data_IF_900702184998
#
_entry.id   IF_900702184998
#
_cell.length_a   1.000
_cell.length_b   1.000
_cell.length_c   1.000
_cell.angle_alpha   90.00
_cell.angle_beta   90.00
_cell.angle_gamma   90.00
#
_symmetry.space_group_name_H-M   'P 1'
#
loop_
_entity.id
_entity.type
_entity.pdbx_description
1 polymer ?
#
# COMPACT_ATOMS: atom_id res chain seq x y z
N UNK A 1 -21.60 -2.29 -13.74
CA UNK A 1 -22.92 -2.43 -12.91
C UNK A 1 -22.56 -4.10 -11.41
N UNK A 2 -23.03 -3.73 -10.30
CA UNK A 2 -23.42 -5.12 -9.71
C UNK A 2 -24.58 -5.70 -9.94
N UNK A 3 -24.74 -6.85 -9.97
CA UNK A 3 -26.10 -7.85 -10.11
C UNK A 3 -27.30 -7.40 -9.15
N UNK A 4 -27.18 -7.05 -8.30
CA UNK A 4 -27.86 -6.29 -7.11
C UNK A 4 -28.76 -4.66 -7.68
N UNK A 5 -27.32 -3.66 -8.58
CA UNK A 5 -27.52 -2.52 -9.26
C UNK A 5 -28.71 -2.72 -10.55
N UNK A 6 -28.58 -4.05 -10.93
CA UNK A 6 -29.65 -4.42 -12.11
C UNK A 6 -30.68 -4.77 -11.77
N UNK A 7 -31.26 -4.94 -10.41
CA UNK A 7 -32.94 -5.37 -10.25
C UNK A 7 -33.63 -3.70 -10.76
N UNK A 8 -33.32 -2.75 -10.09
CA UNK A 8 -33.69 -1.22 -9.54
C UNK A 8 -33.65 -0.71 -11.86
N UNK A 9 -33.10 -0.96 -12.21
CA UNK A 9 -32.60 0.10 -13.61
C UNK A 9 -33.12 -0.89 -14.82
N UNK A 10 -33.67 -2.60 -14.62
CA UNK A 10 -34.29 -3.26 -15.54
C UNK A 10 -35.54 -3.61 -15.13
N UNK A 11 -35.82 -3.49 -13.82
CA UNK A 11 -37.47 -4.46 -13.48
C UNK A 11 -37.34 -5.67 -13.42
N UNK A 12 -36.28 -6.64 -13.50
CA UNK A 12 -36.09 -8.07 -13.29
C UNK A 12 -35.40 -8.24 -11.48
N UNK A 13 -36.01 -9.28 -11.39
CA UNK A 13 -35.32 -9.81 -10.16
C UNK A 13 -33.96 -10.38 -10.41
N UNK A 14 -33.33 -10.17 -9.09
CA UNK A 14 -32.01 -10.22 -8.45
C UNK A 14 -31.44 -11.28 -9.36
N UNK A 15 -32.23 -12.82 -9.55
CA UNK A 15 -31.65 -13.80 -10.30
C UNK A 15 -32.18 -14.25 -11.29
N UNK A 16 -32.70 -13.58 -12.45
CA UNK A 16 -33.44 -13.43 -13.41
C UNK A 16 -32.01 -12.04 -14.16
N UNK A 17 -31.80 -11.08 -13.13
CA UNK A 17 -31.40 -10.46 -13.86
C UNK A 17 -29.59 -10.86 -13.75
N UNK A 18 -28.88 -11.67 -12.58
CA UNK A 18 -27.68 -12.13 -12.99
C UNK A 18 -28.01 -13.67 -13.71
N UNK A 19 -28.93 -14.14 -14.53
CA UNK A 19 -29.02 -15.19 -15.70
C UNK A 19 -29.04 -14.62 -16.56
N UNK A 20 -29.71 -13.45 -16.68
CA UNK A 20 -29.60 -12.40 -18.40
C UNK A 20 -27.95 -12.30 -18.25
N UNK A 21 -27.15 -11.59 -17.23
CA UNK A 21 -26.20 -11.14 -17.27
C UNK A 21 -25.02 -12.43 -17.63
N UNK A 22 -25.13 -13.37 -16.98
CA UNK A 22 -24.36 -14.73 -17.71
C UNK A 22 -24.47 -14.95 -19.03
N UNK A 23 -25.87 -15.18 -19.50
CA UNK A 23 -26.00 -14.76 -21.16
C UNK A 23 -24.97 -14.08 -21.86
N UNK A 24 -25.30 -12.94 -21.43
CA UNK A 24 -24.57 -11.83 -22.16
C UNK A 24 -22.83 -12.20 -22.22
N UNK A 25 -22.48 -12.44 -21.14
CA UNK A 25 -20.92 -12.92 -20.73
C UNK A 25 -20.82 -13.98 -21.71
N UNK A 26 -21.85 -15.48 -21.88
CA UNK A 26 -21.40 -15.94 -22.45
C UNK A 26 -21.03 -15.65 -24.56
N UNK A 27 -22.25 -15.06 -25.04
CA UNK A 27 -22.38 -14.29 -26.25
C UNK A 27 -21.20 -13.02 -26.57
N UNK A 28 -20.29 -12.59 -24.92
CA UNK A 28 -19.16 -11.80 -25.50
C UNK A 28 -19.69 -10.55 -25.14
N UNK A 29 -20.56 -9.89 -25.25
CA UNK A 29 -20.94 -8.33 -24.89
C UNK A 29 -20.59 -7.83 -24.03
N UNK A 30 -20.62 -8.44 -22.82
CA UNK A 30 -20.48 -8.04 -21.34
C UNK A 30 -19.34 -9.04 -20.95
N UNK A 31 -18.26 -7.97 -20.10
CA UNK A 31 -17.56 -9.23 -19.03
C UNK A 31 -17.88 -8.67 -17.39
N UNK A 32 -17.14 -10.11 -17.15
CA UNK A 32 -16.97 -9.76 -15.23
C UNK A 32 -15.92 -9.02 -15.22
N UNK A 33 -15.94 -8.08 -13.67
CA UNK A 33 -14.33 -7.81 -13.29
C UNK A 33 -14.73 -7.91 -11.78
N UNK A 34 -13.89 -8.19 -11.65
CA UNK A 34 -13.91 -8.15 -9.87
C UNK A 34 -13.19 -6.77 -9.17
N UNK A 35 -14.55 -6.52 -8.41
CA UNK A 35 -14.32 -5.07 -7.83
C UNK A 35 -13.46 -4.92 -6.91
N UNK A 36 -12.10 -4.98 -6.84
CA UNK A 36 -11.57 -4.41 -5.30
C UNK A 36 -11.92 -3.45 -4.50
N UNK A 37 -12.95 -2.50 -4.62
CA UNK A 37 -13.01 -1.55 -3.18
C UNK A 37 -14.39 -2.21 -2.54
N UNK A 38 -14.95 -3.43 -3.00
CA UNK A 38 -16.14 -4.26 -2.38
C UNK A 38 -15.81 -5.72 -2.14
N UNK A 39 -14.42 -6.24 -2.28
CA UNK A 39 -13.54 -7.91 -1.39
C UNK A 39 -13.94 -7.91 -0.21
N UNK A 40 -14.44 -6.68 0.23
CA UNK A 40 -14.84 -7.54 1.93
C UNK A 40 -16.85 -8.48 1.85
N UNK A 41 -17.31 -8.21 0.26
CA UNK A 41 -18.26 -9.45 0.37
C UNK A 41 -17.54 -10.45 -1.00
N UNK A 42 -17.06 -11.24 -0.09
CA UNK A 42 -16.64 -12.48 -1.33
C UNK A 42 -17.61 -12.84 -2.37
N UNK A 43 -16.86 -12.54 -3.69
CA UNK A 43 -17.90 -12.35 -4.84
C UNK A 43 -18.40 -11.24 -5.41
N UNK A 44 -18.48 -10.08 -5.08
CA UNK A 44 -18.97 -8.84 -5.75
C UNK A 44 -18.41 -8.67 -6.95
N UNK A 45 -18.79 -9.16 -7.61
CA UNK A 45 -18.67 -9.42 -9.47
C UNK A 45 -19.36 -7.85 -9.96
N UNK A 46 -18.64 -7.33 -10.88
CA UNK A 46 -19.08 -6.07 -11.80
C UNK A 46 -18.99 -6.46 -13.20
N UNK A 47 -20.70 -6.33 -13.50
CA UNK A 47 -20.45 -6.76 -14.96
C UNK A 47 -20.26 -5.21 -15.99
N UNK A 48 -19.65 -5.21 -16.98
CA UNK A 48 -18.98 -3.96 -17.64
C UNK A 48 -18.93 -4.53 -19.14
N UNK A 49 -19.28 -3.68 -19.99
CA UNK A 49 -19.09 -4.04 -21.78
C UNK A 49 -17.95 -4.33 -21.72
N UNK A 50 -17.63 -5.56 -22.92
CA UNK A 50 -16.58 -5.99 -22.87
C UNK A 50 -15.57 -5.31 -23.59
N UNK A 51 -15.83 -4.23 -24.74
CA UNK A 51 -14.32 -3.36 -25.17
C UNK A 51 -13.93 -2.74 -24.11
N UNK A 52 -14.34 -2.12 -23.03
CA UNK A 52 -13.85 -1.09 -22.04
C UNK A 52 -13.20 -1.35 -21.11
N UNK A 53 -12.10 -0.84 -20.87
CA UNK A 53 -10.85 -1.75 -19.98
C UNK A 53 -11.47 -0.90 -18.36
N UNK A 54 -11.81 -1.78 -17.69
CA UNK A 54 -11.82 -1.42 -16.27
C UNK A 54 -10.66 -0.59 -15.51
N UNK A 55 -11.16 0.90 -14.68
CA UNK A 55 -10.48 1.92 -13.96
C UNK A 55 -9.63 1.03 -13.12
N UNK A 56 -8.45 1.32 -12.74
CA UNK A 56 -7.36 0.91 -11.88
C UNK A 56 -8.25 0.94 -9.96
N UNK A 57 -9.04 2.19 -9.99
CA UNK A 57 -9.44 1.94 -9.16
C UNK A 57 -10.91 0.60 -8.48
N UNK A 58 -11.03 0.19 -9.86
CA UNK A 58 -12.14 -0.77 -9.77
C UNK A 58 -11.35 -2.54 -9.95
N UNK A 59 -10.28 -2.57 -10.50
CA UNK A 59 -9.52 -3.44 -11.01
C UNK A 59 -8.58 -4.07 -9.68
N UNK A 60 -7.92 -2.37 -9.30
CA UNK A 60 -6.83 -2.65 -8.02
C UNK A 60 -5.47 -2.22 -8.95
N UNK A 61 -5.48 -2.24 -10.68
CA UNK A 61 -4.53 -1.88 -11.46
C UNK A 61 -3.56 -2.88 -11.19
N UNK A 62 -2.35 -2.82 -11.83
CA UNK A 62 -1.57 -4.17 -12.12
C UNK A 62 -0.94 -4.89 -11.13
N UNK A 63 -0.84 -4.23 -9.71
CA UNK A 63 -0.50 -5.26 -8.33
C UNK A 63 -1.76 -6.08 -8.30
N UNK A 64 -2.61 -6.05 -8.42
CA UNK A 64 -3.79 -6.48 -8.51
C UNK A 64 -4.00 -8.29 -9.41
N UNK A 65 -4.06 -9.24 -9.04
CA UNK A 65 -3.86 -10.58 -9.95
C UNK A 65 -5.59 -10.90 -9.31
N UNK A 66 -6.73 -11.40 -10.13
CA UNK A 66 -8.02 -11.58 -9.46
C UNK A 66 -8.09 -11.07 -8.34
N UNK A 67 -8.88 -9.46 -8.52
CA UNK A 67 -9.17 -8.88 -7.11
C UNK A 67 -7.85 -9.32 -5.64
N UNK A 68 -6.81 -9.80 -5.62
CA UNK A 68 -5.98 -10.26 -4.56
C UNK A 68 -4.97 -9.53 -4.98
N UNK A 69 -4.09 -8.70 -4.11
CA UNK A 69 -2.97 -7.69 -4.41
C UNK A 69 -1.89 -8.89 -4.74
N UNK A 70 -0.86 -9.48 -5.45
CA UNK A 70 0.26 -9.76 -5.52
C UNK A 70 1.44 -9.26 -4.97
N UNK A 71 1.25 -9.78 -3.69
CA UNK A 71 2.22 -9.36 -2.32
C UNK A 71 3.65 -9.52 -2.89
N UNK A 72 4.01 -10.61 -3.76
CA UNK A 72 5.10 -11.03 -4.32
C UNK A 72 5.75 -10.54 -4.94
N UNK A 73 4.97 -9.70 -5.92
CA UNK A 73 5.33 -8.26 -6.95
C UNK A 73 5.98 -7.12 -6.06
N UNK A 74 4.94 -6.88 -5.16
CA UNK A 74 5.26 -5.18 -4.63
C UNK A 74 6.33 -5.61 -4.08
N UNK A 75 6.69 -6.63 -3.33
CA UNK A 75 8.14 -6.94 -2.57
C UNK A 75 9.33 -7.23 -3.13
N UNK A 76 8.85 -7.89 -4.31
CA UNK A 76 10.34 -7.85 -5.09
C UNK A 76 10.54 -6.10 -5.68
N UNK A 77 9.51 -5.79 -6.42
CA UNK A 77 9.50 -4.21 -6.63
C UNK A 77 10.65 -3.49 -5.18
N UNK A 78 10.02 -3.30 -4.11
CA UNK A 78 10.39 -2.68 -3.32
C UNK A 78 11.99 -3.31 -2.65
N UNK A 79 12.55 -4.39 -3.17
CA UNK A 79 13.68 -4.84 -3.13
C UNK A 79 14.58 -4.49 -4.04
N UNK A 80 14.18 -4.39 -5.25
CA UNK A 80 14.95 -3.83 -6.59
C UNK A 80 15.12 -2.40 -6.26
N UNK A 81 14.26 -1.97 -5.99
CA UNK A 81 14.00 -0.07 -5.75
C UNK A 81 15.41 -0.01 -4.65
N UNK A 82 15.44 -0.75 -3.46
CA UNK A 82 16.55 -0.65 -2.47
C UNK A 82 17.69 -0.98 -2.95
N UNK A 83 17.52 -2.00 -3.93
CA UNK A 83 19.20 -2.14 -4.25
C UNK A 83 19.67 -1.55 -5.14
N UNK A 84 18.81 -0.35 -6.15
CA UNK A 84 19.43 0.29 -6.95
C UNK A 84 20.12 2.07 -6.27
N UNK A 85 19.13 2.01 -5.28
CA UNK A 85 19.38 2.92 -4.08
C UNK A 85 20.87 2.84 -3.46
N UNK A 86 21.13 1.60 -2.97
CA UNK A 86 22.36 1.07 -2.64
C UNK A 86 23.62 1.03 -3.65
N UNK A 87 23.46 0.67 -4.59
CA UNK A 87 24.06 0.33 -5.89
C UNK A 87 24.72 1.60 -6.24
N UNK A 88 23.53 2.79 -6.03
CA UNK A 88 24.32 4.63 -5.93
C UNK A 88 24.93 4.77 -5.16
N UNK A 89 25.06 4.40 -4.31
CA UNK A 89 26.46 4.95 -3.23
C UNK A 89 25.37 5.31 -1.64
N UNK A 90 24.15 5.02 -2.11
CA UNK A 90 23.20 5.50 -0.87
C UNK A 90 22.34 6.08 -1.28
N UNK A 91 22.29 6.99 -2.27
CA UNK A 91 21.09 7.78 -2.31
C UNK A 91 21.28 7.79 -4.27
N UNK A 92 19.31 7.74 -4.39
CA UNK A 92 19.09 7.58 -6.20
C UNK A 92 17.90 8.18 -6.58
N UNK A 93 17.80 8.96 -7.86
CA UNK A 93 16.83 9.52 -8.34
C UNK A 93 15.70 8.57 -8.69
N UNK A 94 14.15 8.51 -9.02
CA UNK A 94 13.51 7.94 -9.32
C UNK A 94 14.11 6.87 -10.72
N UNK A 95 14.39 8.09 -11.90
CA UNK A 95 14.72 7.92 -12.76
C UNK A 95 15.95 6.55 -12.87
N UNK A 96 17.12 7.14 -12.15
CA UNK A 96 18.19 5.99 -12.18
C UNK A 96 17.53 4.81 -11.15
N UNK A 97 16.66 4.54 -10.55
CA UNK A 97 16.58 3.29 -9.63
C UNK A 97 15.02 2.28 -11.14
N UNK A 98 14.62 3.19 -12.13
CA UNK A 98 13.59 3.04 -12.70
C UNK A 98 14.38 2.24 -13.94
N UNK A 99 15.52 2.79 -14.39
CA UNK A 99 16.40 2.42 -15.43
C UNK A 99 17.47 1.59 -15.35
N UNK A 100 17.97 1.29 -14.04
CA UNK A 100 18.37 0.30 -13.17
C UNK A 100 17.82 -1.11 -13.29
N UNK A 101 16.32 -0.86 -12.81
CA UNK A 101 15.65 -2.47 -12.72
C UNK A 101 15.19 -2.87 -13.74
N UNK A 102 15.32 -1.72 -15.15
CA UNK A 102 15.12 -2.26 -16.20
C UNK A 102 16.47 -2.68 -17.11
N UNK A 103 17.66 -2.43 -16.59
CA UNK A 103 18.80 -3.11 -17.11
C UNK A 103 19.30 -4.32 -16.33
N UNK A 104 18.73 -4.76 -14.88
CA UNK A 104 18.83 -5.57 -14.05
C UNK A 104 17.65 -6.88 -14.54
N UNK A 105 16.77 -6.32 -14.88
CA UNK A 105 15.78 -7.58 -15.52
C UNK A 105 15.18 -6.83 -16.50
N UNK A 106 15.48 -6.47 -17.80
CA UNK A 106 14.74 -6.19 -18.56
C UNK A 106 12.65 -6.83 -19.01
N UNK A 107 12.80 -7.91 -17.92
CA UNK A 107 11.53 -8.57 -18.20
C UNK A 107 10.36 -8.13 -16.75
N UNK A 108 10.95 -7.35 -15.96
CA UNK A 108 10.22 -7.08 -15.13
C UNK A 108 9.16 -6.31 -15.86
N UNK A 109 9.16 -5.16 -16.35
CA UNK A 109 8.48 -4.41 -17.35
C UNK A 109 7.61 -3.20 -16.30
N UNK A 110 8.16 -3.03 -15.38
CA UNK A 110 7.55 -1.49 -14.67
C UNK A 110 7.71 -0.39 -15.44
N UNK A 111 6.09 0.47 -15.61
CA UNK A 111 6.21 1.55 -15.89
C UNK A 111 7.66 2.56 -14.91
N UNK A 112 7.08 4.00 -15.24
CA UNK A 112 8.01 4.68 -15.00
C UNK A 112 6.81 5.36 -13.20
N UNK A 113 5.59 5.14 -13.57
CA UNK A 113 4.57 5.47 -12.64
C UNK A 113 4.59 4.47 -11.43
N UNK A 114 4.74 2.91 -11.67
CA UNK A 114 4.51 1.92 -11.13
C UNK A 114 5.96 2.17 -9.87
N UNK A 115 6.98 2.80 -10.80
CA UNK A 115 8.47 2.41 -9.70
C UNK A 115 8.61 3.97 -8.75
N UNK A 116 7.57 4.97 -8.70
CA UNK A 116 7.42 5.82 -7.80
C UNK A 116 6.13 5.46 -6.95
N UNK A 117 5.69 5.18 -7.23
CA UNK A 117 3.94 4.35 -6.15
C UNK A 117 4.77 3.51 -5.15
N UNK A 118 5.88 2.74 -6.18
CA UNK A 118 6.78 2.12 -5.11
C UNK A 118 7.56 3.15 -3.99
N UNK A 119 8.38 3.61 -4.16
CA UNK A 119 8.93 4.57 -4.21
C UNK A 119 8.07 5.38 -2.77
N UNK A 120 6.97 5.98 -3.33
CA UNK A 120 5.88 6.46 -2.23
C UNK A 120 5.52 5.96 -1.06
N UNK A 121 5.14 4.93 -1.18
CA UNK A 121 5.04 3.82 -0.28
C UNK A 121 6.40 3.12 0.79
N UNK A 122 7.23 3.39 -0.10
CA UNK A 122 8.47 2.93 0.93
C UNK A 122 8.71 4.32 1.92
N UNK A 123 8.59 5.17 1.20
CA UNK A 123 8.63 6.83 1.62
C UNK A 123 7.57 6.79 3.34
N UNK A 124 6.29 6.08 3.27
CA UNK A 124 5.63 6.14 3.97
C UNK A 124 5.82 5.12 4.91
N UNK A 125 6.61 3.73 4.61
CA UNK A 125 6.74 3.05 4.95
C UNK A 125 7.72 3.50 6.18
N UNK A 126 8.58 4.48 5.95
CA UNK A 126 10.12 4.73 6.18
C UNK A 126 11.35 4.23 5.99
N UNK A 127 11.28 3.25 5.20
CA UNK A 127 11.92 2.14 4.54
C UNK A 127 12.93 3.01 4.03
N UNK A 128 12.18 4.31 3.35
CA UNK A 128 13.11 5.01 2.01
C UNK A 128 12.96 6.77 2.67
N UNK A 129 13.70 8.14 2.39
CA UNK A 129 13.46 8.76 2.56
C UNK A 129 13.68 9.64 1.22
N UNK A 130 13.00 10.66 0.90
CA UNK A 130 12.73 11.56 -0.14
C UNK A 130 13.79 13.00 1.00
N UNK A 131 14.72 12.96 -0.20
CA UNK A 131 15.56 14.06 0.31
C UNK A 131 16.48 15.09 -1.09
N UNK A 132 16.94 15.97 -0.82
CA UNK A 132 17.35 16.81 -1.91
C UNK A 132 18.99 16.65 -1.55
N UNK A 133 19.56 15.97 -2.95
CA UNK A 133 21.10 15.80 -3.18
C UNK A 133 21.58 16.93 -2.70
N UNK A 134 22.91 16.56 -1.91
CA UNK A 134 24.20 18.09 -2.09
C UNK A 134 25.34 17.82 -3.12
N UNK A 135 25.01 16.54 -3.87
CA UNK A 135 26.14 16.11 -4.92
C UNK A 135 27.36 15.42 -4.64
N UNK A 136 27.49 15.78 -3.11
CA UNK A 136 28.83 14.63 -2.29
C UNK A 136 28.46 13.51 -1.65
N UNK A 137 29.47 13.28 -1.19
CA UNK A 137 29.29 11.50 -0.03
C UNK A 137 28.27 10.61 -1.20
N UNK A 138 27.74 10.13 -0.02
CA UNK A 138 26.47 9.71 -0.60
C UNK A 138 25.02 9.93 -1.92
N UNK A 139 25.60 11.19 -2.27
CA UNK A 139 24.80 12.08 -3.05
C UNK A 139 25.54 11.88 -4.41
N UNK A 140 26.69 11.47 -4.50
CA UNK A 140 27.59 12.11 -5.26
C UNK A 140 27.32 11.27 -6.71
N UNK A 141 26.41 10.12 -6.99
CA UNK A 141 25.54 9.85 -8.22
C UNK A 141 24.86 10.89 -8.40
N UNK A 142 23.80 12.12 -8.24
CA UNK A 142 22.71 12.40 -7.80
C UNK A 142 23.29 14.30 -8.19
N UNK A 143 22.73 14.65 -8.89
CA UNK A 143 23.02 16.19 -9.08
C UNK A 143 22.68 16.74 -8.23
N UNK A 144 23.23 18.03 -7.89
CA UNK A 144 22.94 18.84 -6.25
C UNK A 144 21.75 19.54 -6.73
N UNK A 145 20.99 19.41 -5.76
CA UNK A 145 19.56 20.27 -5.68
C UNK A 145 18.66 19.59 -6.60
N UNK A 146 19.29 18.09 -6.62
CA UNK A 146 17.96 17.05 -7.43
C UNK A 146 17.15 16.09 -6.18
N UNK A 147 16.09 16.09 -6.63
CA UNK A 147 15.04 15.08 -5.07
C UNK A 147 15.95 13.81 -5.95
N UNK A 148 15.84 13.06 -4.65
CA UNK A 148 16.52 11.88 -4.67
C UNK A 148 15.62 11.02 -3.33
N UNK A 149 16.06 9.18 -3.56
CA UNK A 149 15.93 8.45 -2.64
C UNK A 149 16.85 7.74 -1.77
N UNK A 150 17.16 8.34 -0.57
CA UNK A 150 17.94 7.35 0.36
C UNK A 150 17.54 6.65 1.75
N UNK A 151 18.57 5.59 2.15
CA UNK A 151 17.71 4.60 3.51
C UNK A 151 17.50 6.06 4.50
N UNK A 152 16.76 5.71 5.48
CA UNK A 152 16.84 6.01 6.64
C UNK A 152 18.32 6.53 7.15
N UNK A 153 18.40 7.57 8.04
CA UNK A 153 19.90 7.73 8.67
C UNK A 153 19.71 6.97 10.20
N UNK A 154 20.26 6.70 10.82
CA UNK A 154 20.40 5.62 12.27
C UNK A 154 18.85 6.42 12.84
N UNK A 155 17.81 5.79 12.68
CA UNK A 155 16.62 6.14 13.57
C UNK A 155 17.22 6.91 14.73
N UNK A 156 16.71 8.20 14.71
CA UNK A 156 16.65 9.10 16.24
C UNK A 156 15.54 7.85 17.22
N UNK A 157 16.11 7.96 18.34
CA UNK A 157 15.60 7.29 19.68
C UNK A 157 13.96 7.57 19.52
N UNK A 158 12.82 6.27 19.13
CA UNK A 158 11.68 6.48 18.87
C UNK A 158 11.09 7.34 20.58
N UNK A 159 9.95 8.26 20.09
CA UNK A 159 9.64 9.22 20.86
C UNK A 159 9.80 8.56 22.33
N UNK A 160 9.49 9.57 23.66
CA UNK A 160 9.61 8.69 25.19
C UNK A 160 8.36 8.50 25.25
N UNK A 161 7.41 8.64 24.48
CA UNK A 161 5.73 8.16 23.99
C UNK A 161 5.44 6.61 23.87
N UNK A 162 6.07 6.73 22.79
CA UNK A 162 6.52 5.32 21.90
C UNK A 162 7.04 4.05 22.70
N UNK A 163 7.77 4.23 23.69
CA UNK A 163 8.31 3.78 24.85
C UNK A 163 7.74 3.08 25.96
N UNK A 164 6.48 3.90 26.46
CA UNK A 164 5.72 3.55 27.72
C UNK A 164 5.13 3.73 27.20
N UNK A 165 3.57 2.42 27.84
CA UNK A 165 2.06 2.34 27.89
C UNK A 165 1.50 3.70 27.82
N UNK A 166 1.26 4.45 28.36
CA UNK A 166 1.00 5.62 28.13
C UNK A 166 0.67 6.29 27.07
N UNK A 167 1.83 6.27 26.59
CA UNK A 167 1.63 7.06 25.31
C UNK A 167 -0.03 6.37 24.08
N UNK A 168 -0.02 5.11 24.34
CA UNK A 168 -1.18 4.35 22.90
C UNK A 168 -2.60 3.94 24.21
N UNK A 169 -2.65 4.52 25.80
CA UNK A 169 -3.25 3.79 26.15
C UNK A 169 -4.56 4.48 26.17
N UNK A 170 -5.82 3.75 25.58
CA UNK A 170 -6.98 4.43 25.53
C UNK A 170 -8.08 4.95 26.13
N UNK A 171 -7.42 4.95 27.82
CA UNK A 171 -8.34 5.77 28.62
C UNK A 171 -7.29 6.22 29.55
N UNK A 172 -6.46 6.92 28.47
CA UNK A 172 -5.13 7.81 29.40
C UNK A 172 -6.17 9.40 29.80
N UNK A 173 -7.33 9.61 28.98
CA UNK A 173 -8.15 11.09 29.44
C UNK A 173 -8.82 10.91 30.98
N UNK A 174 -8.90 9.45 31.12
CA UNK A 174 -9.69 9.50 32.27
C UNK A 174 -8.09 8.68 33.47
N UNK A 175 -7.05 8.99 33.16
CA UNK A 175 -6.27 8.36 34.32
C UNK A 175 -5.89 9.72 35.24
N UNK A 176 -6.33 9.18 36.40
CA UNK A 176 -6.02 10.22 37.31
C UNK A 176 -5.17 9.72 38.72
N UNK A 177 -4.57 10.47 39.13
CA UNK A 177 -4.12 9.79 40.79
C UNK A 177 -4.94 8.98 42.11
N UNK A 178 -6.41 9.75 41.88
CA UNK A 178 -7.47 9.94 42.87
C UNK A 178 -8.18 8.96 42.03
N UNK A 179 -8.50 8.47 40.88
CA UNK A 179 -9.31 7.88 39.46
C UNK A 179 -9.44 6.70 40.35
N UNK A 180 -10.53 6.20 39.33
CA UNK A 180 -10.70 4.47 39.12
C UNK A 180 -9.51 4.06 38.28
N UNK A 181 -9.12 4.73 37.32
CA UNK A 181 -8.46 4.45 36.49
C UNK A 181 -7.19 5.52 36.82
N UNK A 182 -5.88 4.66 37.76
CA UNK A 182 -5.15 5.46 38.45
C UNK A 182 -3.66 4.94 37.84
N UNK A 183 -2.60 5.61 37.80
CA UNK A 183 -1.39 4.79 37.00
C UNK A 183 -0.67 4.38 38.75
N UNK A 184 -1.06 4.33 39.84
CA UNK A 184 -0.56 3.34 41.15
C UNK A 184 -1.26 1.82 41.03
N UNK A 185 -2.20 1.57 40.28
CA UNK A 185 -3.09 0.55 39.99
C UNK A 185 -3.32 0.04 38.83
N UNK A 186 -2.63 0.82 37.71
CA UNK A 186 -2.47 0.43 36.19
C UNK A 186 -1.60 -0.81 35.85
N UNK A 187 -2.61 -1.36 35.20
CA UNK A 187 -2.01 -3.46 34.64
C UNK A 187 -1.39 -2.75 33.69
N UNK A 188 -1.42 -2.26 33.08
CA UNK A 188 -0.63 -1.57 31.54
C UNK A 188 0.59 -1.12 32.15
N UNK A 189 0.83 -0.16 33.34
CA UNK A 189 1.94 0.20 34.01
C UNK A 189 2.69 -0.97 34.49
N UNK A 190 1.94 -1.72 35.28
CA UNK A 190 2.90 -3.14 36.09
C UNK A 190 3.31 -4.12 35.24
N UNK A 191 2.58 -4.56 34.07
CA UNK A 191 3.14 -5.26 33.24
C UNK A 191 4.16 -4.91 32.51
N UNK A 192 4.33 -3.34 32.11
CA UNK A 192 5.30 -3.24 31.59
C UNK A 192 6.67 -3.15 31.91
N UNK A 193 6.37 -2.42 33.54
CA UNK A 193 7.35 -2.62 35.13
C UNK A 193 7.93 -4.16 35.15
N UNK A 194 6.73 -5.26 34.96
CA UNK A 194 7.23 -6.32 35.14
C UNK A 194 6.70 -6.32 37.15
N UNK A 195 6.16 -5.79 37.05
CA UNK A 195 5.55 -5.75 38.54
C UNK A 195 4.94 -6.85 38.97
N UNK A 196 3.95 -7.75 38.35
CA UNK A 196 3.53 -8.79 38.36
C UNK A 196 3.92 -10.37 38.03
N UNK A 197 4.40 -10.61 39.19
CA UNK A 197 4.87 -12.30 39.40
C UNK A 197 3.70 -13.10 40.85
#
# INVERSE_FOLDING_TARGET
MSAQELSPATGLGVEAGRNQARSLVRLGVVKEVQDVRRNRRRNSKLYMAAEFAPSDEVSGGVWYHDGIVDKHAVAAARRRCLAQVRRHGGAATAEMIHAGIGRDEPGAGYDMGRVEDILRTMVLDRSLEEVTSTGEGEFAAVASGAMCYREPGKKQPEGMMEGIPCGVCPMIDDCSPEGVISPSTCVYYQKWLHMDF
#
